data_IF_018305708589
#
_entry.id   IF_018305708589
#
_cell.length_a   1.000
_cell.length_b   1.000
_cell.length_c   1.000
_cell.angle_alpha   90.00
_cell.angle_beta   90.00
_cell.angle_gamma   90.00
#
_symmetry.space_group_name_H-M   'P 1'
#
loop_
_entity.id
_entity.type
_entity.pdbx_description
1 polymer ?
#
# COMPACT_ATOMS: atom_id res chain seq x y z
N UNK A 1 -5.32 -11.98 -62.22
CA UNK A 1 -4.41 -10.67 -62.19
C UNK A 1 -5.71 -9.88 -61.43
N UNK A 2 -5.31 -8.90 -60.56
CA UNK A 2 -6.32 -8.36 -59.70
C UNK A 2 -6.75 -8.95 -58.20
N UNK A 3 -6.63 -8.90 -57.46
CA UNK A 3 -6.97 -8.83 -56.07
C UNK A 3 -7.54 -7.60 -55.65
N UNK A 4 -8.50 -7.34 -54.75
CA UNK A 4 -9.13 -6.50 -53.58
C UNK A 4 -10.57 -6.72 -53.24
N UNK A 5 -10.90 -6.63 -52.10
CA UNK A 5 -10.56 -6.25 -50.33
C UNK A 5 -11.24 -6.13 -49.41
N UNK A 6 -11.40 -7.31 -48.87
CA UNK A 6 -12.13 -7.43 -47.48
C UNK A 6 -11.62 -7.11 -46.41
N UNK A 7 -11.97 -5.94 -46.33
CA UNK A 7 -11.11 -4.56 -44.99
C UNK A 7 -12.15 -3.02 -44.73
N UNK A 8 -13.59 -3.79 -45.40
CA UNK A 8 -14.71 -2.88 -45.22
C UNK A 8 -15.50 -2.74 -43.24
N UNK A 9 -15.54 -3.94 -42.59
CA UNK A 9 -16.44 -3.64 -41.73
C UNK A 9 -15.24 -3.32 -40.09
N UNK A 10 -14.41 -3.17 -40.25
CA UNK A 10 -13.10 -2.83 -38.91
C UNK A 10 -13.42 -1.56 -39.02
N UNK A 11 -12.79 -0.70 -39.61
CA UNK A 11 -13.15 0.89 -40.52
C UNK A 11 -14.66 1.34 -39.72
N UNK A 12 -15.51 0.53 -39.70
CA UNK A 12 -17.19 1.42 -39.37
C UNK A 12 -17.24 1.46 -37.80
N UNK A 13 -16.50 0.26 -37.33
CA UNK A 13 -17.02 0.00 -35.82
C UNK A 13 -15.73 0.79 -34.96
N UNK A 14 -14.88 1.31 -35.58
CA UNK A 14 -14.03 2.38 -34.68
C UNK A 14 -14.13 3.48 -34.62
N UNK A 15 -14.91 4.25 -35.79
CA UNK A 15 -15.73 5.29 -36.21
C UNK A 15 -17.19 5.49 -35.19
N UNK A 16 -17.35 4.40 -35.23
CA UNK A 16 -18.66 4.72 -34.21
C UNK A 16 -18.03 5.19 -32.57
N UNK A 17 -17.06 4.55 -32.56
CA UNK A 17 -16.72 4.68 -31.04
C UNK A 17 -16.17 5.79 -30.69
N UNK A 18 -15.58 6.91 -31.75
CA UNK A 18 -15.24 8.29 -31.32
C UNK A 18 -16.70 9.13 -31.53
N UNK A 19 -17.55 8.78 -32.14
CA UNK A 19 -19.32 9.14 -31.98
C UNK A 19 -20.03 9.60 -30.60
N UNK A 20 -19.87 8.16 -30.12
CA UNK A 20 -20.96 8.35 -28.99
C UNK A 20 -19.98 8.47 -27.22
N UNK A 21 -18.89 9.28 -27.77
CA UNK A 21 -18.49 9.38 -26.40
C UNK A 21 -17.92 8.92 -25.33
N UNK A 22 -18.33 7.56 -25.64
CA UNK A 22 -18.27 6.18 -24.98
C UNK A 22 -16.17 6.63 -24.03
N UNK A 23 -16.39 7.26 -22.90
CA UNK A 23 -15.15 7.57 -21.97
C UNK A 23 -15.43 5.50 -21.71
N UNK A 24 -14.32 5.27 -22.39
CA UNK A 24 -14.14 3.64 -21.66
C UNK A 24 -13.74 3.75 -20.00
N UNK A 25 -13.98 2.98 -19.62
CA UNK A 25 -13.62 2.73 -17.92
C UNK A 25 -12.67 3.17 -17.98
N UNK A 26 -11.43 3.95 -17.29
CA UNK A 26 -10.30 3.83 -16.82
C UNK A 26 -9.69 2.37 -16.29
N UNK A 27 -9.91 1.27 -17.01
CA UNK A 27 -9.60 0.38 -16.22
C UNK A 27 -8.31 -0.27 -16.74
N UNK A 28 -7.35 -0.64 -15.47
CA UNK A 28 -6.45 -1.45 -15.62
C UNK A 28 -5.35 -1.42 -16.37
N UNK A 29 -4.58 0.18 -16.46
CA UNK A 29 -3.47 0.78 -17.09
C UNK A 29 -2.25 -0.24 -15.84
N UNK A 30 -2.10 -0.38 -14.75
CA UNK A 30 -1.99 -1.01 -13.58
C UNK A 30 -1.10 -2.27 -13.40
N UNK A 31 0.29 -2.50 -13.69
CA UNK A 31 1.40 -3.52 -13.36
C UNK A 31 1.05 -4.08 -11.79
N UNK A 32 0.59 -5.70 -12.29
CA UNK A 32 0.29 -6.24 -11.46
C UNK A 32 1.54 -7.32 -10.33
N UNK A 33 1.75 -7.17 -9.47
CA UNK A 33 2.81 -7.44 -8.30
C UNK A 33 1.83 -8.19 -6.93
N UNK A 34 2.57 -9.58 -6.66
CA UNK A 34 2.40 -10.52 -5.97
C UNK A 34 2.94 -10.21 -4.78
N UNK A 35 2.53 -10.19 -3.92
CA UNK A 35 3.74 -10.34 -1.91
C UNK A 35 4.12 -12.08 -2.37
N UNK A 36 5.34 -12.11 -2.11
CA UNK A 36 5.94 -13.09 -2.15
C UNK A 36 6.18 -14.06 -2.83
N UNK A 37 5.86 -13.76 -4.43
CA UNK A 37 6.55 -14.50 -6.24
C UNK A 37 7.89 -13.51 -6.03
N UNK A 38 8.22 -14.72 -6.51
CA UNK A 38 9.65 -14.51 -7.53
C UNK A 38 9.77 -13.67 -8.54
N UNK A 39 8.16 -13.35 -9.41
CA UNK A 39 8.70 -12.40 -9.98
C UNK A 39 8.32 -11.33 -10.13
N UNK A 40 7.99 -10.75 -8.82
CA UNK A 40 7.41 -9.63 -8.49
C UNK A 40 9.03 -8.79 -7.50
N UNK A 41 9.03 -7.94 -7.72
CA UNK A 41 10.21 -7.06 -7.39
C UNK A 41 9.82 -6.90 -5.89
N UNK A 42 11.27 -6.79 -4.61
CA UNK A 42 11.00 -6.16 -3.69
C UNK A 42 10.89 -4.84 -3.49
N UNK A 43 11.20 -3.83 -4.61
CA UNK A 43 11.46 -2.81 -4.81
C UNK A 43 11.00 -2.46 -6.25
N UNK A 44 10.27 -0.75 -5.56
CA UNK A 44 9.91 -0.22 -6.82
C UNK A 44 9.61 1.71 -6.70
N UNK A 45 10.04 2.08 -7.87
CA UNK A 45 10.29 3.70 -7.68
C UNK A 45 9.08 4.08 -8.32
N UNK A 46 8.70 5.32 -7.59
CA UNK A 46 7.87 6.26 -7.77
C UNK A 46 7.99 7.40 -7.74
N UNK A 47 6.98 7.92 -9.22
CA UNK A 47 7.39 9.19 -9.39
C UNK A 47 5.68 9.89 -9.67
N UNK A 48 4.98 10.77 -9.94
CA UNK A 48 3.95 11.39 -9.95
C UNK A 48 2.87 10.87 -11.16
N UNK A 49 4.00 10.43 -11.67
CA UNK A 49 3.68 10.30 -13.71
C UNK A 49 3.98 8.47 -13.55
N UNK A 50 4.28 7.37 -13.24
CA UNK A 50 4.70 6.31 -13.36
C UNK A 50 3.03 6.11 -13.19
N UNK A 51 3.30 4.55 -14.15
CA UNK A 51 1.87 3.80 -13.88
C UNK A 51 1.60 3.19 -12.32
N UNK A 52 0.22 3.24 -12.45
CA UNK A 52 -0.43 2.78 -10.95
C UNK A 52 0.30 1.15 -10.79
N UNK A 53 -0.28 0.71 -9.78
CA UNK A 53 0.59 -1.17 -9.61
C UNK A 53 -0.70 -1.47 -8.59
N UNK A 54 -0.72 -2.84 -9.19
CA UNK A 54 -1.86 -3.70 -8.23
C UNK A 54 -1.07 -4.69 -7.51
N UNK A 55 -1.31 -4.49 -5.97
CA UNK A 55 -0.68 -5.56 -4.93
C UNK A 55 -1.69 -6.18 -4.57
N UNK A 56 -1.14 -7.43 -4.96
CA UNK A 56 -2.37 -8.89 -4.46
C UNK A 56 -1.53 -9.60 -3.44
N UNK A 57 -2.09 -10.41 -2.52
CA UNK A 57 -1.70 -11.39 -1.72
C UNK A 57 -1.50 -12.57 -2.67
N UNK A 58 -0.61 -13.11 -2.16
CA UNK A 58 -0.20 -14.89 -2.75
C UNK A 58 -1.97 -15.14 -2.75
N UNK A 59 -1.81 -16.14 -3.92
CA UNK A 59 -3.14 -16.89 -4.33
C UNK A 59 -4.03 -15.90 -4.18
N UNK A 60 -4.57 -14.60 -4.84
CA UNK A 60 -5.36 -14.02 -4.66
C UNK A 60 -6.17 -13.96 -5.57
N UNK A 61 -7.19 -14.70 -6.00
CA UNK A 61 -8.43 -14.67 -7.12
C UNK A 61 -8.40 -16.45 -7.26
N UNK A 62 -7.09 -17.48 -7.17
CA UNK A 62 -7.45 -18.24 -7.17
C UNK A 62 -7.35 -19.18 -5.64
N UNK A 63 -7.29 -19.10 -4.61
CA UNK A 63 -7.43 -19.50 -3.58
C UNK A 63 -7.21 -18.43 -2.33
N UNK A 64 -7.13 -19.67 -0.77
CA UNK A 64 -6.40 -18.53 -0.04
C UNK A 64 -4.79 -18.03 0.03
N UNK A 65 -4.48 -16.91 0.67
CA UNK A 65 -2.90 -17.16 0.67
C UNK A 65 -2.58 -17.93 1.92
N UNK A 66 -0.97 -18.65 1.98
CA UNK A 66 -0.78 -19.19 2.73
C UNK A 66 -0.29 -18.55 3.95
N UNK A 67 -0.20 -20.04 5.17
CA UNK A 67 0.54 -19.48 6.38
C UNK A 67 1.84 -19.27 6.48
N UNK A 68 2.73 -18.87 7.31
CA UNK A 68 3.67 -18.58 7.27
C UNK A 68 4.65 -17.47 6.72
N UNK A 69 3.89 -16.56 6.35
CA UNK A 69 4.33 -15.43 4.92
C UNK A 69 5.51 -14.27 5.80
N UNK A 70 6.20 -14.24 5.30
CA UNK A 70 6.91 -12.93 5.62
C UNK A 70 7.56 -12.21 4.60
N UNK A 71 6.96 -11.68 3.94
CA UNK A 71 7.13 -10.60 2.53
C UNK A 71 6.46 -9.26 2.58
N UNK A 72 7.32 -8.21 1.88
CA UNK A 72 7.29 -6.79 1.98
C UNK A 72 8.06 -6.24 0.28
N UNK A 73 7.18 -4.88 0.15
CA UNK A 73 7.42 -4.44 -1.03
C UNK A 73 7.69 -3.00 -0.69
N UNK A 74 9.13 -2.19 -1.08
CA UNK A 74 9.28 -0.91 -0.88
C UNK A 74 8.84 -0.26 -1.97
N UNK A 75 8.32 0.70 -1.74
CA UNK A 75 7.36 1.72 -3.08
C UNK A 75 8.68 3.15 -2.48
N UNK A 76 9.74 3.64 -3.28
CA UNK A 76 10.36 4.99 -3.15
C UNK A 76 10.38 5.77 -3.94
N UNK A 77 10.85 7.07 -3.65
CA UNK A 77 10.95 8.15 -4.17
C UNK A 77 12.17 8.62 -4.70
N UNK A 78 13.30 8.82 -5.46
CA UNK A 78 14.50 9.81 -5.43
C UNK A 78 14.54 11.03 -5.33
N UNK A 79 13.98 11.82 -6.27
CA UNK A 79 14.05 13.38 -7.06
C UNK A 79 13.25 14.10 -6.35
N UNK A 80 11.48 14.06 -6.16
CA UNK A 80 10.61 14.88 -5.84
C UNK A 80 9.97 13.84 -5.09
N UNK A 81 8.73 14.49 -3.84
CA UNK A 81 7.98 13.93 -2.94
C UNK A 81 6.57 13.21 -4.29
N UNK A 82 6.08 12.18 -4.31
CA UNK A 82 5.10 11.46 -4.28
C UNK A 82 4.15 11.01 -3.70
N UNK A 83 2.66 11.04 -3.91
CA UNK A 83 1.66 10.96 -3.13
C UNK A 83 1.33 9.21 -3.40
N UNK A 84 0.87 8.59 -2.73
CA UNK A 84 0.22 7.25 -3.03
C UNK A 84 -1.36 6.98 -2.24
N UNK A 85 -2.24 7.18 -3.72
CA UNK A 85 -3.65 6.55 -3.18
C UNK A 85 -3.69 4.87 -3.37
N UNK A 86 -4.03 4.73 -1.65
CA UNK A 86 -3.89 3.00 -1.53
C UNK A 86 -5.54 2.59 -1.37
N UNK A 87 -5.87 2.19 -2.66
CA UNK A 87 -7.37 1.43 -2.49
C UNK A 87 -7.85 0.47 -2.50
N UNK A 88 -8.45 0.18 -1.78
CA UNK A 88 -8.68 -1.31 -1.11
C UNK A 88 -10.09 -2.18 -1.99
N UNK A 89 -9.83 -2.85 -3.02
CA UNK A 89 -10.78 -3.55 -3.64
C UNK A 89 -11.40 -4.39 -2.94
N UNK A 90 -10.62 -5.20 -2.49
CA UNK A 90 -10.88 -6.95 -1.56
C UNK A 90 -9.37 -6.45 -0.39
N UNK A 91 -10.22 -6.96 0.15
CA UNK A 91 -9.24 -7.09 1.88
C UNK A 91 -10.13 -8.27 2.77
N UNK A 92 -9.36 -9.70 2.87
CA UNK A 92 -9.97 -10.56 3.40
C UNK A 92 -8.70 -11.16 4.68
N UNK A 93 -8.28 -10.69 5.36
CA UNK A 93 -7.36 -10.94 6.27
C UNK A 93 -7.75 -11.68 7.80
N UNK A 94 -6.82 -12.66 7.98
CA UNK A 94 -7.19 -13.36 9.51
C UNK A 94 -7.39 -12.26 10.37
N UNK A 95 -8.39 -11.88 11.28
CA UNK A 95 -8.33 -11.17 12.56
C UNK A 95 -7.93 -12.14 13.73
N UNK A 96 -7.65 -11.24 14.50
CA UNK A 96 -7.43 -11.80 16.07
C UNK A 96 -9.03 -11.88 16.67
N UNK A 97 -9.19 -12.30 17.82
CA UNK A 97 -10.67 -12.02 18.23
C UNK A 97 -10.91 -11.03 18.68
N UNK A 98 -9.99 -10.27 18.70
CA UNK A 98 -10.48 -8.72 19.23
C UNK A 98 -9.90 -7.45 18.19
N UNK A 99 -9.97 -7.77 17.19
CA UNK A 99 -9.72 -7.00 15.57
C UNK A 99 -8.15 -6.26 15.96
N UNK A 100 -7.19 -6.79 16.74
CA UNK A 100 -6.01 -6.59 17.15
C UNK A 100 -4.77 -6.80 15.99
N UNK A 101 -4.89 -7.66 15.16
CA UNK A 101 -4.38 -8.31 14.07
C UNK A 101 -2.94 -8.47 14.45
N UNK A 102 -3.17 -9.33 15.59
CA UNK A 102 -2.02 -10.15 16.22
C UNK A 102 -1.74 -11.57 15.07
N UNK A 103 -2.60 -12.02 14.42
CA UNK A 103 -2.09 -13.51 13.69
C UNK A 103 -1.76 -12.72 12.81
N UNK A 104 -2.35 -12.59 11.42
CA UNK A 104 -2.10 -12.29 10.39
C UNK A 104 -2.16 -10.31 10.03
N UNK A 105 -1.95 -9.87 9.20
CA UNK A 105 -2.21 -8.23 9.50
C UNK A 105 -0.92 -7.94 7.90
N UNK A 106 -1.74 -7.05 7.25
CA UNK A 106 -1.05 -5.77 6.49
C UNK A 106 -0.42 -4.68 7.13
N UNK A 107 0.72 -4.24 7.51
CA UNK A 107 1.11 -3.29 7.60
C UNK A 107 1.48 -2.46 6.64
N UNK A 108 1.11 -1.26 6.69
CA UNK A 108 1.03 0.20 5.70
C UNK A 108 1.33 1.08 6.57
N UNK A 109 2.26 1.87 6.56
CA UNK A 109 2.76 3.19 7.17
C UNK A 109 2.84 3.23 8.95
N UNK A 110 3.20 1.78 9.68
CA UNK A 110 3.15 1.13 10.74
C UNK A 110 1.97 0.97 11.33
N UNK A 111 0.42 1.14 10.54
CA UNK A 111 -0.95 0.67 10.88
C UNK A 111 -0.79 -0.63 10.57
N UNK A 112 -1.47 -1.59 11.65
CA UNK A 112 -1.91 -2.71 11.17
C UNK A 112 -3.27 -3.06 10.59
N UNK A 113 -3.90 -3.41 9.65
CA UNK A 113 -4.88 -4.16 8.76
C UNK A 113 -4.84 -5.50 8.84
N UNK A 114 -6.14 -6.18 9.27
CA UNK A 114 -6.56 -7.48 9.01
C UNK A 114 -8.49 -7.56 9.27
N UNK A 115 -9.02 -8.60 8.91
CA UNK A 115 -10.53 -8.77 9.18
C UNK A 115 -11.10 -8.49 7.55
N UNK A 116 -12.43 -8.30 7.29
CA UNK A 116 -12.65 -8.35 6.42
C UNK A 116 -13.77 -6.93 5.61
N UNK A 117 -13.68 -5.95 6.90
CA UNK A 117 -14.34 -4.85 6.74
C UNK A 117 -13.98 -3.48 5.75
N UNK A 118 -12.83 -3.82 5.05
CA UNK A 118 -12.23 -2.49 4.45
C UNK A 118 -12.25 -2.78 2.44
N UNK A 119 -13.05 -3.20 2.30
CA UNK A 119 -13.76 -3.06 1.17
C UNK A 119 -14.06 -1.44 0.40
N UNK A 120 -13.36 -1.14 -0.59
CA UNK A 120 -13.87 0.56 -0.90
C UNK A 120 -13.45 1.25 0.04
N UNK A 121 -12.00 1.01 1.16
CA UNK A 121 -11.31 2.09 2.01
C UNK A 121 -9.96 2.91 1.10
N UNK A 122 -9.90 3.88 1.31
CA UNK A 122 -8.68 4.28 0.94
C UNK A 122 -7.73 5.05 1.70
N UNK A 123 -6.27 4.54 1.17
CA UNK A 123 -5.33 5.08 1.99
C UNK A 123 -4.82 5.74 1.57
N UNK A 124 -4.12 7.38 2.12
CA UNK A 124 -3.00 8.61 1.69
C UNK A 124 -1.87 8.53 2.40
N UNK A 125 -0.70 8.44 1.85
CA UNK A 125 0.03 8.93 2.16
C UNK A 125 1.21 9.45 1.10
N UNK A 126 2.14 9.86 1.93
CA UNK A 126 3.55 10.65 0.99
C UNK A 126 5.01 10.61 1.12
N UNK A 127 5.22 9.80 0.22
CA UNK A 127 6.89 9.59 -0.25
C UNK A 127 7.96 10.80 -0.05
N UNK A 128 8.10 10.96 0.60
CA UNK A 128 9.07 12.69 0.67
C UNK A 128 10.60 11.82 -0.14
N UNK A 129 11.01 13.04 -1.24
CA UNK A 129 11.97 12.42 -2.16
C UNK A 129 13.25 12.25 -1.33
N UNK A 130 14.19 11.01 -1.53
CA UNK A 130 14.77 10.27 -0.88
C UNK A 130 14.23 9.42 -0.07
N UNK A 131 13.13 8.89 0.05
CA UNK A 131 12.73 8.29 0.98
C UNK A 131 12.16 7.10 0.65
N UNK A 132 11.80 5.83 1.45
CA UNK A 132 11.08 4.55 1.27
C UNK A 132 10.09 4.26 1.49
N UNK A 133 9.01 4.14 1.60
CA UNK A 133 7.58 3.69 1.81
C UNK A 133 7.49 2.12 2.00
N UNK A 134 7.79 1.26 3.05
CA UNK A 134 7.59 -0.28 3.01
C UNK A 134 6.01 -0.81 3.46
N UNK A 135 5.46 -1.66 2.73
CA UNK A 135 4.38 -2.44 2.75
C UNK A 135 4.51 -3.86 3.36
N UNK A 136 4.37 -4.77 4.23
CA UNK A 136 4.58 -5.68 5.00
C UNK A 136 3.42 -6.10 5.59
N UNK A 137 3.52 -7.50 4.25
CA UNK A 137 2.48 -8.83 4.68
C UNK A 137 2.77 -9.96 5.36
N UNK A 138 2.55 -10.08 6.62
CA UNK A 138 2.60 -11.42 7.92
C UNK A 138 1.52 -12.03 8.01
N UNK A 139 2.05 -13.22 8.01
CA UNK A 139 0.69 -14.11 8.38
C UNK A 139 1.44 -15.22 9.69
N UNK A 140 0.88 -15.93 10.08
CA UNK A 140 0.95 -16.88 11.45
C UNK A 140 1.24 -18.45 11.01
N UNK A 141 0.43 -19.33 11.72
CA UNK A 141 1.29 -20.98 11.14
C UNK A 141 -0.72 -21.40 11.44
N UNK A 142 -1.71 -20.43 11.12
CA UNK A 142 -2.78 -21.20 11.41
C UNK A 142 -3.36 -20.37 10.60
N UNK A 143 -4.87 -20.60 10.45
CA UNK A 143 -5.74 -19.53 10.12
C UNK A 143 -5.66 -18.85 8.26
N UNK A 144 -6.44 -18.63 7.49
CA UNK A 144 -6.19 -17.88 6.46
C UNK A 144 -7.60 -17.22 5.59
N UNK A 145 -7.34 -16.72 5.22
CA UNK A 145 -8.17 -15.59 3.86
C UNK A 145 -8.46 -15.66 2.71
N UNK A 146 -9.18 -14.93 1.78
CA UNK A 146 -8.86 -14.70 -0.05
C UNK A 146 -8.34 -13.94 -0.19
N UNK A 147 -7.47 -13.36 0.87
CA UNK A 147 -6.45 -11.98 0.85
C UNK A 147 -6.82 -10.58 0.47
N UNK A 148 -5.90 -9.80 -0.01
CA UNK A 148 -6.28 -8.70 -0.69
C UNK A 148 -5.71 -8.39 -2.24
N UNK A 149 -6.57 -7.36 -2.76
CA UNK A 149 -6.06 -6.72 -3.70
C UNK A 149 -6.40 -5.34 -3.52
N UNK A 150 -4.80 -4.52 -4.05
CA UNK A 150 -5.20 -2.78 -3.60
C UNK A 150 -4.61 -2.49 -4.75
N UNK A 151 -5.25 -1.09 -5.50
CA UNK A 151 -4.78 -0.51 -6.38
C UNK A 151 -4.18 0.72 -5.63
N UNK A 152 -2.22 0.66 -5.86
CA UNK A 152 -1.91 1.91 -5.70
C UNK A 152 -1.88 2.79 -6.47
N UNK A 153 -1.99 3.99 -7.00
CA UNK A 153 -1.97 4.82 -7.43
C UNK A 153 -0.72 6.28 -6.93
N UNK A 154 -0.07 6.09 -8.11
CA UNK A 154 1.09 7.63 -7.81
C UNK A 154 -0.03 9.15 -8.00
N UNK A 155 0.09 10.04 -7.33
CA UNK A 155 -0.35 11.04 -7.51
C UNK A 155 0.33 12.55 -7.37
N UNK A 156 0.61 13.21 -7.70
CA UNK A 156 1.16 14.74 -7.78
C UNK A 156 0.82 15.20 -6.27
N UNK A 157 2.18 15.88 -5.58
CA UNK A 157 2.03 16.56 -4.41
C UNK A 157 2.44 17.99 -4.76
N UNK A 158 1.77 18.66 -4.51
CA UNK A 158 1.75 20.29 -4.16
C UNK A 158 1.50 21.05 -2.97
N UNK A 159 2.46 21.72 -2.02
CA UNK A 159 2.70 22.43 -0.98
C UNK A 159 2.81 21.52 -0.21
N UNK A 160 3.12 20.01 -0.41
CA UNK A 160 3.06 19.19 1.08
C UNK A 160 1.53 18.28 1.08
N UNK A 161 0.80 18.83 -0.07
CA UNK A 161 -0.44 17.88 0.34
C UNK A 161 -0.62 17.73 -0.40
N UNK A 162 -1.59 16.32 -0.69
CA UNK A 162 -2.08 15.68 -2.08
C UNK A 162 -3.00 16.19 -2.51
N UNK A 163 -2.88 16.67 -4.59
CA UNK A 163 -3.68 16.72 -5.32
C UNK A 163 -4.77 16.29 -5.29
N UNK A 164 -5.73 15.81 -4.79
CA UNK A 164 -7.41 15.59 -5.06
C UNK A 164 -7.89 16.48 -5.99
N UNK A 165 -8.53 15.72 -7.35
CA UNK A 165 -9.32 16.62 -7.66
C UNK A 165 -10.59 16.35 -7.09
N UNK A 166 -11.30 17.05 -6.66
CA UNK A 166 -12.69 17.38 -5.97
C UNK A 166 -13.30 15.97 -5.89
N UNK A 167 -13.06 15.09 -4.81
CA UNK A 167 -14.23 13.85 -4.54
C UNK A 167 -14.93 14.82 -2.97
N UNK A 168 -16.35 14.75 -2.97
CA UNK A 168 -16.93 15.45 -2.16
C UNK A 168 -17.31 14.83 -0.76
N UNK A 169 -17.06 16.08 0.30
CA UNK A 169 -16.58 15.59 1.69
C UNK A 169 -17.49 14.69 1.99
N UNK A 170 -16.86 13.00 2.02
CA UNK A 170 -17.50 12.09 2.91
C UNK A 170 -16.28 11.93 4.26
N UNK A 171 -16.88 12.54 5.65
CA UNK A 171 -15.73 12.66 6.39
C UNK A 171 -14.96 10.85 7.20
N UNK A 172 -14.48 10.45 6.69
CA UNK A 172 -14.21 9.17 6.81
C UNK A 172 -12.41 9.33 7.04
N UNK A 173 -11.93 9.56 8.22
CA UNK A 173 -10.62 9.86 8.70
C UNK A 173 -9.76 9.29 7.74
N UNK A 174 -9.47 10.82 6.63
CA UNK A 174 -7.85 10.73 6.36
C UNK A 174 -7.18 10.85 7.35
N UNK A 175 -6.18 9.94 7.46
CA UNK A 175 -5.19 10.32 8.82
C UNK A 175 -4.12 10.40 7.81
N UNK A 176 -3.36 11.82 7.11
CA UNK A 176 -2.62 12.35 6.71
C UNK A 176 -1.41 12.10 7.95
N UNK A 177 -0.45 11.86 8.18
CA UNK A 177 0.55 12.72 8.43
C UNK A 177 1.70 13.43 8.29
N UNK A 178 1.74 14.53 9.10
CA UNK A 178 2.35 15.80 8.77
C UNK A 178 3.94 15.72 8.43
N UNK A 179 3.89 16.33 7.01
CA UNK A 179 5.09 15.62 6.32
C UNK A 179 6.47 16.83 7.11
N UNK A 180 5.93 17.21 7.88
CA UNK A 180 7.09 18.29 8.61
C UNK A 180 8.00 16.86 9.77
N UNK A 181 7.64 16.17 10.02
CA UNK A 181 8.48 15.50 10.92
C UNK A 181 8.94 14.24 10.19
N UNK A 182 9.81 13.71 11.01
CA UNK A 182 11.46 13.26 10.28
C UNK A 182 10.65 11.79 10.11
N UNK A 183 10.78 11.50 8.34
CA UNK A 183 9.88 10.52 7.96
C UNK A 183 10.37 9.13 8.60
N UNK A 184 9.06 8.41 9.13
CA UNK A 184 10.10 7.04 9.82
C UNK A 184 9.15 5.79 8.89
N UNK A 185 9.85 5.25 8.42
CA UNK A 185 8.96 3.76 7.89
C UNK A 185 8.40 3.11 8.80
N UNK A 186 7.28 2.95 8.84
CA UNK A 186 6.76 2.40 10.37
C UNK A 186 6.83 0.89 10.11
N UNK A 187 6.82 0.66 8.67
CA UNK A 187 6.51 -0.88 8.84
C UNK A 187 7.85 -1.33 8.51
N UNK A 188 9.37 -0.94 8.25
CA UNK A 188 10.29 -1.28 8.04
C UNK A 188 10.95 -1.70 9.29
N UNK A 189 10.25 -1.75 10.43
CA UNK A 189 11.26 -2.56 11.72
C UNK A 189 10.81 -4.22 11.45
N UNK A 190 10.07 -3.92 10.96
CA UNK A 190 9.48 -6.03 10.83
C UNK A 190 10.24 -6.43 9.80
N UNK A 191 10.84 -5.53 8.97
CA UNK A 191 11.63 -6.47 7.94
C UNK A 191 12.93 -6.72 8.46
N UNK A 192 13.42 -5.85 9.50
CA UNK A 192 14.58 -6.33 9.87
C UNK A 192 14.91 -7.42 11.22
N UNK A 193 13.71 -7.78 11.65
CA UNK A 193 13.57 -8.82 12.62
C UNK A 193 14.33 -10.22 12.33
N UNK A 194 14.39 -10.10 11.19
CA UNK A 194 15.47 -11.68 10.76
C UNK A 194 16.88 -11.69 10.84
N UNK A 195 17.64 -10.16 11.58
CA UNK A 195 18.79 -9.71 11.99
C UNK A 195 18.88 -10.12 13.98
N UNK A 196 17.89 -10.34 14.33
CA UNK A 196 17.70 -10.53 15.85
C UNK A 196 17.17 -11.50 16.29
N UNK A 197 18.18 -13.05 16.11
CA UNK A 197 17.96 -14.16 17.07
C UNK A 197 17.75 -13.21 18.64
N UNK A 198 16.33 -13.21 18.86
CA UNK A 198 15.39 -12.75 20.27
C UNK A 198 15.71 -14.46 21.12
N UNK A 199 16.44 -15.05 21.63
CA UNK A 199 16.06 -15.72 22.46
C UNK A 199 14.72 -16.05 23.13
N UNK A 200 14.08 -16.99 22.96
CA UNK A 200 12.75 -17.33 23.30
C UNK A 200 12.53 -18.12 24.73
N UNK A 201 13.10 -16.88 26.13
CA UNK A 201 13.20 -17.28 26.83
C UNK A 201 12.70 -16.19 28.30
N UNK A 202 11.80 -15.29 27.23
CA UNK A 202 10.79 -14.32 28.65
C UNK A 202 9.47 -14.38 27.97
N UNK A 203 8.36 -14.73 28.78
CA UNK A 203 7.23 -14.70 28.67
C UNK A 203 7.28 -13.00 28.97
N UNK A 204 6.05 -12.41 27.84
CA UNK A 204 5.96 -10.90 28.14
C UNK A 204 4.55 -11.06 29.26
N UNK A 205 4.77 -10.86 30.40
CA UNK A 205 3.94 -10.12 31.27
C UNK A 205 2.92 -8.93 30.79
N UNK A 206 1.77 -8.94 30.86
CA UNK A 206 0.49 -8.52 30.25
C UNK A 206 1.15 -6.85 30.55
N UNK A 207 0.61 -5.77 29.92
CA UNK A 207 0.72 -4.56 30.02
C UNK A 207 -0.57 -3.87 29.75
N UNK A 208 -1.93 -3.21 30.14
CA UNK A 208 -2.78 -2.40 30.35
C UNK A 208 -3.17 -1.86 29.03
N UNK A 209 -4.40 -1.50 28.84
CA UNK A 209 -5.23 -0.61 28.00
C UNK A 209 -4.16 0.31 27.40
N UNK A 210 -4.46 0.81 25.70
CA UNK A 210 -4.18 1.40 25.37
C UNK A 210 -3.26 1.77 24.79
N UNK A 211 -2.18 1.75 24.10
CA UNK A 211 -1.20 2.46 24.16
C UNK A 211 -1.23 3.54 22.50
N UNK A 212 -0.92 4.24 23.47
CA UNK A 212 -0.91 5.72 22.09
C UNK A 212 0.86 5.85 22.29
N UNK A 213 1.59 5.71 21.36
CA UNK A 213 2.98 5.43 21.54
C UNK A 213 3.00 7.53 20.78
N UNK A 214 3.48 7.98 22.41
CA UNK A 214 3.62 9.11 22.42
C UNK A 214 5.29 9.15 22.57
N UNK A 215 5.65 9.43 21.18
CA UNK A 215 6.88 9.99 20.86
C UNK A 215 7.17 11.54 21.72
N UNK A 216 8.02 11.53 23.16
CA UNK A 216 8.72 12.85 23.63
C UNK A 216 9.79 12.74 22.71
N UNK A 217 9.99 14.03 21.81
CA UNK A 217 11.34 14.23 21.45
C UNK A 217 11.78 15.63 22.86
N UNK A 218 12.81 15.31 23.47
CA UNK A 218 13.24 16.06 24.44
C UNK A 218 14.64 16.85 23.48
N UNK A 219 14.59 17.93 23.46
CA UNK A 219 15.23 18.68 22.57
C UNK A 219 16.31 19.50 23.50
N UNK A 220 17.31 19.88 23.19
CA UNK A 220 18.28 21.00 23.25
C UNK A 220 18.66 21.51 24.80
N UNK A 221 19.79 21.70 25.02
CA UNK A 221 20.72 22.47 25.11
C UNK A 221 22.18 22.62 25.58
N UNK A 222 23.01 23.00 24.74
CA UNK A 222 24.38 22.78 24.81
C UNK A 222 24.62 24.61 25.20
N UNK A 223 25.07 25.01 25.91
CA UNK A 223 25.61 26.37 26.23
C UNK A 223 27.10 26.01 27.20
N UNK A 224 28.41 26.47 26.51
CA UNK A 224 29.29 26.85 27.61
C UNK A 224 29.52 27.80 27.59
N UNK A 225 30.06 28.46 28.53
CA UNK A 225 30.65 29.62 29.03
C UNK A 225 30.73 30.15 30.22
N UNK A 226 32.18 30.28 30.67
CA UNK A 226 32.75 30.67 32.39
C UNK A 226 32.38 30.12 33.01
#
# INVERSE_FOLDING_TARGET
>A
MATMRQHSSVLLLIMWALLVGIVLPFEQNGIAYTLCSKESPTSVEMTPVSPGILLLSPNFGDGHYPNNLSCYIRLYSRNEAVGLKLHFRTFVVESGKREDCIYDFLCIDGIFFCGSNLGDYVFLHIIPANSVFTIVFQTDGDGTGDGFDIAVTPVPVEHGSIVTQSESSNKNLTKTRDPSRHYIDGCGFWVNRRRLTINPTVEPTKPPHVAKCSCHCESDLYHGDD
#
